data_IF_449041444164
#
_entry.id   IF_449041444164
#
_cell.length_a   1.000
_cell.length_b   1.000
_cell.length_c   1.000
_cell.angle_alpha   90.00
_cell.angle_beta   90.00
_cell.angle_gamma   90.00
#
_symmetry.space_group_name_H-M   'P 1'
#
loop_
_entity.id
_entity.type
_entity.pdbx_description
1 polymer ?
#
# COMPACT_ATOMS: atom_id res chain seq x y z
N UNK A 1 0.42 14.27 -7.22
CA UNK A 1 1.41 14.66 -5.97
C UNK A 1 1.67 16.00 -6.11
N UNK A 2 0.87 16.51 -4.87
CA UNK A 2 1.36 17.76 -4.62
C UNK A 2 2.71 18.24 -4.43
N UNK A 3 3.49 19.35 -4.99
CA UNK A 3 4.38 19.18 -5.09
C UNK A 3 5.59 19.55 -3.73
N UNK A 4 4.69 20.10 -2.60
CA UNK A 4 4.94 20.20 -0.99
C UNK A 4 4.96 18.70 -0.68
N UNK A 5 4.05 17.53 -1.03
CA UNK A 5 3.98 16.66 -0.48
C UNK A 5 5.19 15.67 -1.07
N UNK A 6 5.48 15.98 -1.94
CA UNK A 6 6.55 15.14 -2.76
C UNK A 6 7.89 15.41 -2.06
N UNK A 7 8.48 16.45 -1.96
CA UNK A 7 9.44 17.24 -1.14
C UNK A 7 9.55 16.84 0.30
N UNK A 8 8.22 15.99 0.90
CA UNK A 8 8.74 15.35 2.38
C UNK A 8 8.96 14.04 1.96
N UNK A 9 8.92 13.23 1.14
CA UNK A 9 9.41 12.23 1.39
C UNK A 9 10.79 11.80 0.06
N UNK A 10 11.10 12.87 -0.38
CA UNK A 10 12.18 13.22 -1.52
C UNK A 10 14.11 13.16 -0.28
N UNK A 11 14.27 12.18 -0.49
CA UNK A 11 15.79 11.86 0.68
C UNK A 11 16.77 12.60 -0.64
N UNK A 12 17.91 12.86 -0.11
CA UNK A 12 19.27 12.91 -1.26
C UNK A 12 19.81 12.06 -1.89
N UNK A 13 19.44 10.79 -1.11
CA UNK A 13 19.52 9.44 -1.89
C UNK A 13 18.90 8.90 -3.09
N UNK A 14 17.74 9.34 -3.46
CA UNK A 14 17.38 9.55 -4.55
C UNK A 14 17.68 10.35 -5.24
N UNK A 15 18.33 10.60 -5.49
CA UNK A 15 19.75 11.47 -6.34
C UNK A 15 20.97 10.62 -6.81
N UNK A 16 21.31 10.75 -7.80
CA UNK A 16 22.94 10.38 -7.94
C UNK A 16 23.67 11.17 -7.17
N UNK A 17 24.74 11.09 -6.16
CA UNK A 17 25.43 11.39 -5.56
C UNK A 17 26.84 10.93 -5.39
N UNK A 18 27.76 11.29 -5.49
CA UNK A 18 29.03 10.66 -4.71
C UNK A 18 29.48 11.10 -3.24
N UNK A 19 30.73 10.77 -2.31
CA UNK A 19 30.76 10.90 -1.48
C UNK A 19 31.91 11.71 -1.69
N UNK A 20 32.05 13.06 -1.57
CA UNK A 20 33.41 13.99 -1.03
C UNK A 20 34.27 13.81 -0.82
N UNK A 21 35.66 13.93 -1.62
CA UNK A 21 36.56 12.80 -1.07
C UNK A 21 37.44 14.17 -0.06
N UNK A 22 37.53 14.99 -0.02
CA UNK A 22 38.02 16.45 0.63
C UNK A 22 37.00 17.02 1.38
N UNK A 23 37.40 16.16 2.62
CA UNK A 23 36.29 17.02 4.03
C UNK A 23 36.37 18.16 4.24
N UNK A 24 37.13 18.93 3.66
CA UNK A 24 37.24 20.64 3.90
C UNK A 24 36.33 21.60 3.54
N UNK A 25 35.31 20.84 2.28
CA UNK A 25 34.28 21.91 1.23
C UNK A 25 32.94 22.17 2.54
N UNK A 26 33.26 23.87 2.69
CA UNK A 26 32.32 24.12 2.87
C UNK A 26 30.63 24.47 2.20
N UNK A 27 29.43 24.38 2.83
CA UNK A 27 28.39 24.20 2.64
C UNK A 27 27.77 25.30 1.58
N UNK A 28 27.34 24.88 0.63
CA UNK A 28 26.89 26.26 0.08
C UNK A 28 25.27 27.16 0.87
N UNK A 29 25.01 26.36 1.31
CA UNK A 29 23.90 26.81 2.20
C UNK A 29 23.95 27.46 3.74
N UNK A 30 24.79 26.53 4.21
CA UNK A 30 25.08 26.61 5.60
C UNK A 30 26.23 27.50 5.95
N UNK A 31 27.38 27.16 5.26
CA UNK A 31 28.29 27.97 5.26
C UNK A 31 29.69 26.71 6.13
N UNK A 32 28.88 25.93 7.31
CA UNK A 32 29.60 25.36 8.28
C UNK A 32 30.42 24.00 8.01
N UNK A 33 31.61 23.03 7.97
CA UNK A 33 32.09 21.78 7.84
C UNK A 33 30.90 20.89 7.90
N UNK A 34 31.09 19.84 7.26
CA UNK A 34 30.00 18.92 7.22
C UNK A 34 30.38 17.59 6.14
N UNK A 35 29.20 16.37 6.29
CA UNK A 35 29.07 15.27 5.79
C UNK A 35 28.77 15.92 4.32
N UNK A 36 29.60 16.32 3.88
CA UNK A 36 29.17 16.40 1.76
C UNK A 36 28.84 15.75 1.09
N UNK A 37 28.14 15.80 0.44
CA UNK A 37 28.00 15.37 -1.23
C UNK A 37 28.10 15.82 -2.46
N UNK A 38 28.57 15.16 -2.75
CA UNK A 38 28.59 15.92 -4.39
C UNK A 38 27.45 15.69 -5.26
N UNK A 39 26.44 16.42 -5.94
CA UNK A 39 25.73 16.08 -6.69
C UNK A 39 25.98 15.74 -8.19
N UNK A 40 25.75 14.57 -8.62
CA UNK A 40 26.75 13.74 -9.46
C UNK A 40 26.39 14.55 -11.26
N UNK A 41 24.93 15.04 -11.15
CA UNK A 41 24.96 15.75 -12.31
C UNK A 41 25.63 17.14 -12.41
N UNK A 42 25.34 17.72 -11.70
CA UNK A 42 25.83 18.83 -11.66
C UNK A 42 27.39 19.21 -11.24
N UNK A 43 27.74 18.13 -10.60
CA UNK A 43 28.48 18.87 -9.38
C UNK A 43 28.88 19.37 -8.66
N UNK A 44 27.83 19.94 -8.16
CA UNK A 44 27.86 20.67 -6.91
C UNK A 44 28.01 19.87 -5.26
N UNK A 45 28.73 20.65 -4.15
CA UNK A 45 28.80 20.22 -2.99
C UNK A 45 27.86 20.47 -2.54
N UNK A 46 27.06 19.95 -1.45
CA UNK A 46 25.94 20.26 -0.43
C UNK A 46 25.94 19.33 0.65
N UNK A 47 25.87 19.51 1.80
CA UNK A 47 25.33 19.37 2.76
C UNK A 47 24.35 18.46 2.92
N UNK A 48 24.51 17.31 3.31
CA UNK A 48 23.41 15.99 3.38
C UNK A 48 22.15 16.54 3.72
N UNK A 49 22.47 16.64 5.21
CA UNK A 49 21.07 17.65 6.00
C UNK A 49 20.77 18.70 5.24
N UNK A 50 21.42 19.82 5.05
CA UNK A 50 20.79 20.65 4.10
C UNK A 50 20.43 21.06 2.95
N UNK A 51 20.96 19.64 2.20
CA UNK A 51 19.98 19.31 0.60
C UNK A 51 19.17 18.66 0.92
N UNK A 52 18.90 17.47 1.60
CA UNK A 52 17.28 17.21 2.38
C UNK A 52 16.63 18.29 2.97
N UNK A 53 17.15 19.39 3.85
CA UNK A 53 15.73 20.38 3.96
C UNK A 53 15.40 21.27 2.50
N UNK A 54 16.57 21.27 1.59
CA UNK A 54 16.04 22.25 0.57
C UNK A 54 15.42 21.31 -0.51
N UNK A 55 15.54 20.33 -0.87
CA UNK A 55 14.29 19.35 -1.47
C UNK A 55 13.17 19.30 -0.96
N UNK A 56 12.75 19.46 0.49
CA UNK A 56 11.45 19.84 1.05
C UNK A 56 10.64 21.12 0.47
N UNK A 57 11.60 22.11 0.53
CA UNK A 57 11.00 23.32 -0.10
C UNK A 57 10.80 23.62 -1.82
N UNK A 58 12.20 23.20 -2.18
CA UNK A 58 12.25 22.91 -3.81
C UNK A 58 12.64 21.43 -4.23
N UNK A 59 11.71 20.96 -4.65
CA UNK A 59 11.55 19.51 -4.57
C UNK A 59 12.91 19.47 -6.26
N UNK A 60 13.22 18.46 -6.73
CA UNK A 60 14.00 17.94 -7.84
C UNK A 60 15.03 19.87 -8.24
N UNK A 61 15.21 20.19 -7.47
CA UNK A 61 16.24 21.87 -7.91
C UNK A 61 17.31 21.52 -6.74
N UNK A 62 18.33 22.38 -7.72
CA UNK A 62 19.81 22.73 -7.72
C UNK A 62 19.70 23.68 -6.37
N UNK A 63 20.38 23.43 -5.43
CA UNK A 63 20.60 24.67 -4.52
C UNK A 63 21.57 25.96 -4.96
N UNK A 64 22.15 25.79 -5.72
CA UNK A 64 23.32 26.64 -7.07
C UNK A 64 22.82 27.35 -7.76
N UNK A 65 22.14 26.45 -9.04
CA UNK A 65 21.80 27.26 -10.28
C UNK A 65 20.16 26.82 -9.84
N UNK A 66 19.25 25.95 -9.25
CA UNK A 66 18.02 25.88 -9.24
C UNK A 66 17.81 25.70 -11.12
N UNK A 67 18.19 24.45 -11.64
CA UNK A 67 18.24 23.83 -12.41
C UNK A 67 17.82 22.26 -11.61
N UNK A 68 16.64 21.78 -13.17
CA UNK A 68 16.05 20.52 -12.50
C UNK A 68 17.02 19.26 -12.61
N UNK A 69 16.69 18.73 -11.40
CA UNK A 69 17.95 17.43 -10.97
C UNK A 69 16.88 16.05 -11.18
N UNK A 70 17.77 15.00 -11.97
CA UNK A 70 17.06 14.18 -12.52
C UNK A 70 17.16 12.89 -11.44
N UNK A 71 16.17 11.98 -10.29
CA UNK A 71 15.92 11.51 -10.05
C UNK A 71 16.51 9.68 -10.17
N UNK A 72 17.18 9.22 -9.46
CA UNK A 72 17.48 7.99 -9.86
C UNK A 72 16.81 6.84 -10.41
N UNK A 73 15.57 7.11 -10.41
CA UNK A 73 14.79 5.80 -10.56
C UNK A 73 13.46 6.19 -10.89
N UNK A 74 13.15 6.35 -12.14
CA UNK A 74 11.56 6.79 -12.78
C UNK A 74 10.72 6.24 -11.96
N UNK A 75 10.62 4.66 -11.97
CA UNK A 75 9.93 3.76 -11.16
C UNK A 75 10.06 3.39 -9.83
N UNK A 76 10.76 4.12 -8.88
CA UNK A 76 10.62 3.85 -7.43
C UNK A 76 9.59 4.74 -6.61
N UNK A 77 9.03 5.97 -7.26
CA UNK A 77 8.27 6.47 -6.39
C UNK A 77 6.83 6.12 -5.89
N UNK A 78 6.35 5.33 -7.08
CA UNK A 78 4.68 4.72 -6.15
C UNK A 78 4.78 3.62 -4.95
N UNK A 79 5.88 2.34 -5.16
CA UNK A 79 6.31 1.74 -4.03
C UNK A 79 6.29 1.83 -2.91
N UNK A 80 7.61 3.21 -3.28
CA UNK A 80 8.68 3.85 -2.17
C UNK A 80 7.79 5.10 -1.40
N UNK A 81 6.36 5.46 -1.89
CA UNK A 81 5.64 6.07 -1.37
C UNK A 81 4.53 5.25 -1.05
N UNK A 82 4.09 3.89 -1.06
CA UNK A 82 3.30 3.40 -0.39
C UNK A 82 4.04 3.11 1.01
N UNK A 83 4.89 2.16 0.53
CA UNK A 83 6.03 1.50 2.05
C UNK A 83 6.37 2.79 2.87
N UNK A 84 6.73 3.91 2.54
CA UNK A 84 6.93 5.10 3.24
C UNK A 84 5.67 5.74 4.17
N UNK A 85 4.36 5.29 2.89
CA UNK A 85 2.92 5.78 4.20
C UNK A 85 2.57 4.81 4.87
N UNK A 86 3.09 3.47 5.12
CA UNK A 86 2.91 2.46 5.87
C UNK A 86 3.93 2.53 6.95
N UNK A 87 5.40 2.94 6.65
CA UNK A 87 6.25 3.11 7.90
C UNK A 87 6.39 4.87 8.41
N UNK A 88 6.09 5.52 7.97
CA UNK A 88 5.85 6.92 8.32
C UNK A 88 5.01 6.70 9.38
N UNK A 89 3.45 6.22 9.06
CA UNK A 89 2.20 6.07 9.79
C UNK A 89 2.27 5.69 11.27
N UNK A 90 3.03 4.33 11.07
CA UNK A 90 2.99 3.62 11.97
C UNK A 90 4.09 3.63 13.10
N UNK A 91 5.55 3.96 12.68
CA UNK A 91 6.70 3.86 13.82
C UNK A 91 7.38 4.93 13.36
N UNK A 92 7.76 6.12 12.68
CA UNK A 92 8.52 6.63 12.56
C UNK A 92 8.21 7.99 13.58
N UNK A 93 6.76 8.47 13.68
CA UNK A 93 6.53 9.08 14.55
C UNK A 93 7.28 9.29 16.05
N UNK A 94 7.35 7.68 16.43
CA UNK A 94 7.88 7.09 17.78
C UNK A 94 8.96 7.03 17.86
N UNK A 95 9.73 6.98 16.54
CA UNK A 95 11.47 6.40 16.73
C UNK A 95 12.19 7.65 16.67
N UNK A 96 11.73 8.67 15.96
CA UNK A 96 12.89 9.70 15.72
C UNK A 96 12.39 10.80 16.61
N UNK A 97 11.24 11.06 17.66
CA UNK A 97 10.46 11.56 18.36
C UNK A 97 11.60 11.16 20.15
N UNK A 98 11.79 9.80 20.06
CA UNK A 98 12.41 8.98 21.03
C UNK A 98 14.04 9.39 20.82
N UNK A 99 14.23 9.47 19.23
CA UNK A 99 16.10 10.02 19.31
C UNK A 99 16.28 11.39 19.17
N UNK A 100 15.24 12.26 19.28
CA UNK A 100 15.82 13.76 19.39
C UNK A 100 15.15 14.02 20.77
N UNK A 101 14.57 13.59 21.63
CA UNK A 101 14.56 13.87 23.05
C UNK A 101 15.37 13.62 23.75
N UNK A 102 16.41 11.91 23.40
CA UNK A 102 17.69 11.87 24.11
C UNK A 102 18.86 12.79 23.72
N UNK A 103 18.58 13.13 22.74
CA UNK A 103 19.88 14.21 21.98
C UNK A 103 19.60 15.69 23.08
N UNK A 104 18.14 16.40 23.27
CA UNK A 104 17.66 17.65 23.28
C UNK A 104 17.66 17.59 24.68
N UNK A 105 17.68 16.66 25.63
CA UNK A 105 17.76 16.97 26.94
C UNK A 105 19.32 17.24 27.91
N UNK A 106 20.03 18.13 27.19
CA UNK A 106 21.16 18.81 27.36
C UNK A 106 21.31 20.25 27.46
N UNK A 107 20.42 20.52 27.25
CA UNK A 107 19.77 21.90 26.94
C UNK A 107 18.44 22.29 26.79
N UNK A 108 17.87 22.65 28.54
CA UNK A 108 16.42 22.42 28.34
C UNK A 108 15.61 23.55 28.14
N UNK A 109 16.22 24.95 27.77
CA UNK A 109 15.50 25.77 27.82
C UNK A 109 15.00 26.45 26.23
N UNK A 110 16.19 25.99 25.27
CA UNK A 110 15.50 25.73 23.60
C UNK A 110 14.63 24.96 23.01
N UNK A 111 14.65 23.49 23.65
CA UNK A 111 13.91 22.60 23.14
C UNK A 111 12.42 22.87 23.25
N UNK A 112 11.92 23.50 24.13
CA UNK A 112 10.57 23.85 23.87
C UNK A 112 9.66 24.55 23.01
N UNK A 113 10.70 25.13 22.24
CA UNK A 113 10.39 25.94 21.11
C UNK A 113 10.32 25.31 19.84
N UNK A 114 11.59 24.98 19.56
CA UNK A 114 11.58 23.64 18.62
C UNK A 114 10.61 22.73 18.35
N UNK A 115 10.30 22.20 19.52
CA UNK A 115 9.55 21.05 19.30
C UNK A 115 8.34 21.35 19.15
N UNK A 116 7.64 22.64 19.57
CA UNK A 116 6.35 23.62 19.35
C UNK A 116 6.51 23.74 18.50
N UNK A 117 7.49 24.31 17.36
CA UNK A 117 7.43 24.69 16.05
C UNK A 117 7.31 23.22 14.93
N UNK A 118 8.22 22.38 15.38
CA UNK A 118 7.83 21.05 14.48
C UNK A 118 6.63 20.48 14.86
N UNK A 119 5.96 20.43 15.72
CA UNK A 119 4.68 19.96 15.85
C UNK A 119 3.51 20.64 15.41
N UNK A 120 3.85 22.09 15.64
CA UNK A 120 2.83 22.91 14.94
C UNK A 120 2.85 22.62 13.13
N UNK A 121 3.89 22.70 12.99
CA UNK A 121 4.08 22.21 11.02
C UNK A 121 3.55 20.78 11.08
N UNK A 122 4.00 19.97 11.72
CA UNK A 122 2.97 18.66 11.86
C UNK A 122 1.82 18.91 11.90
N UNK A 123 1.27 19.61 12.72
CA UNK A 123 -0.34 19.62 12.69
C UNK A 123 -1.38 20.21 11.44
N UNK A 124 0.22 21.11 10.99
CA UNK A 124 -0.87 22.32 9.65
C UNK A 124 -1.00 20.91 8.75
N UNK A 125 -0.11 20.54 8.40
CA UNK A 125 0.16 19.45 6.94
C UNK A 125 -0.68 17.86 6.96
N UNK A 126 -1.23 17.98 8.55
CA UNK A 126 -1.69 16.49 8.61
C UNK A 126 -3.02 16.50 7.64
N UNK A 127 -2.70 15.62 6.76
CA UNK A 127 -3.80 15.44 5.76
C UNK A 127 -5.28 14.74 6.49
N UNK A 128 -6.38 15.86 6.09
CA UNK A 128 -7.51 15.77 6.48
C UNK A 128 -7.96 14.51 6.71
N UNK A 129 -8.99 13.90 7.98
CA UNK A 129 -9.59 12.70 7.68
C UNK A 129 -10.34 12.85 6.18
N UNK A 130 -10.69 13.07 5.69
CA UNK A 130 -11.45 13.08 4.27
C UNK A 130 -10.51 12.45 3.31
N UNK A 131 -9.47 12.99 3.30
CA UNK A 131 -8.02 12.33 2.44
C UNK A 131 -7.99 10.88 2.98
N UNK A 132 -7.47 10.82 4.07
CA UNK A 132 -7.43 9.48 4.53
C UNK A 132 -8.53 8.24 4.19
N UNK A 133 -9.67 8.94 4.64
CA UNK A 133 -10.67 7.99 4.53
C UNK A 133 -11.19 7.26 2.24
N UNK A 134 -10.78 8.96 1.63
CA UNK A 134 -10.68 8.52 0.08
C UNK A 134 -9.57 7.64 -0.15
N UNK A 135 -8.20 7.82 0.39
CA UNK A 135 -6.87 6.84 0.57
C UNK A 135 -7.55 5.25 0.69
N UNK A 136 -8.11 5.49 2.04
CA UNK A 136 -8.28 3.85 2.33
C UNK A 136 -9.92 3.21 1.34
N UNK A 137 -10.67 3.92 1.30
CA UNK A 137 -11.73 3.91 0.43
C UNK A 137 -11.49 3.36 -1.14
N UNK A 138 -10.30 3.57 -1.42
CA UNK A 138 -9.93 3.56 -2.83
C UNK A 138 -9.38 2.23 -2.96
N UNK A 139 -8.69 2.10 -2.14
CA UNK A 139 -7.58 1.32 -2.22
C UNK A 139 -8.24 -0.10 -1.61
N UNK A 140 -9.37 0.07 -0.15
CA UNK A 140 -9.99 -1.46 0.60
C UNK A 140 -11.28 -1.72 -0.90
N UNK A 141 -11.93 -0.88 -1.55
CA UNK A 141 -12.56 -0.96 -2.78
C UNK A 141 -12.21 -1.44 -3.56
N UNK A 142 -11.13 -1.38 -4.17
CA UNK A 142 -10.41 -1.20 -5.68
C UNK A 142 -9.88 -3.00 -5.36
N UNK A 143 -8.94 -3.37 -3.88
CA UNK A 143 -8.78 -5.03 -3.74
C UNK A 143 -10.23 -5.60 -3.73
N UNK A 144 -11.00 -5.62 -3.12
CA UNK A 144 -12.37 -6.15 -3.02
C UNK A 144 -12.87 -6.15 -4.65
N UNK A 145 -12.90 -5.36 -5.16
CA UNK A 145 -13.27 -5.49 -6.73
C UNK A 145 -12.58 -6.06 -7.13
N UNK A 146 -11.40 -6.20 -7.69
CA UNK A 146 -10.15 -7.14 -7.95
C UNK A 146 -10.46 -8.81 -7.65
N UNK A 147 -10.70 -8.68 -5.83
CA UNK A 147 -10.40 -10.03 -5.34
C UNK A 147 -11.93 -11.03 -5.85
N UNK A 148 -12.98 -9.79 -6.51
CA UNK A 148 -14.30 -11.07 -6.58
C UNK A 148 -14.40 -10.78 -8.47
N UNK A 149 -13.32 -10.00 -9.05
CA UNK A 149 -13.14 -10.30 -10.47
C UNK A 149 -12.35 -11.61 -10.97
N UNK A 150 -11.84 -11.20 -10.10
CA UNK A 150 -10.74 -12.92 -10.46
C UNK A 150 -11.28 -13.86 -9.78
N UNK A 151 -12.12 -14.01 -8.82
CA UNK A 151 -13.06 -15.17 -8.66
C UNK A 151 -13.54 -15.51 -9.04
N UNK A 152 -14.61 -14.71 -10.11
CA UNK A 152 -16.11 -14.32 -10.68
C UNK A 152 -15.08 -15.43 -12.11
N UNK A 153 -13.69 -14.87 -12.72
CA UNK A 153 -13.02 -15.51 -13.76
C UNK A 153 -13.01 -17.15 -13.78
N UNK A 154 -12.55 -17.25 -12.69
CA UNK A 154 -11.81 -18.14 -11.89
C UNK A 154 -13.04 -19.67 -11.99
N UNK A 155 -14.43 -19.56 -11.39
CA UNK A 155 -15.31 -19.95 -11.42
C UNK A 155 -15.93 -20.47 -12.57
N UNK A 156 -16.23 -19.26 -13.73
CA UNK A 156 -16.39 -19.39 -15.55
C UNK A 156 -15.52 -20.15 -15.87
N UNK A 157 -14.49 -20.21 -15.84
CA UNK A 157 -13.17 -21.35 -16.36
C UNK A 157 -13.52 -22.52 -15.70
N UNK A 158 -13.81 -22.86 -14.57
CA UNK A 158 -14.10 -24.17 -14.07
C UNK A 158 -14.92 -24.53 -14.03
N UNK A 159 -16.19 -23.90 -14.50
CA UNK A 159 -17.91 -24.14 -15.10
C UNK A 159 -17.60 -24.77 -16.72
N UNK A 160 -16.41 -24.21 -17.33
CA UNK A 160 -16.27 -24.21 -18.76
C UNK A 160 -15.70 -25.53 -19.07
N UNK A 161 -14.60 -25.86 -18.30
CA UNK A 161 -13.91 -27.48 -18.17
C UNK A 161 -15.20 -28.41 -17.69
N UNK A 162 -15.54 -28.00 -16.84
CA UNK A 162 -16.88 -28.95 -16.57
C UNK A 162 -17.63 -29.59 -17.64
N UNK A 163 -18.43 -28.37 -18.48
CA UNK A 163 -19.23 -28.74 -19.16
C UNK A 163 -18.28 -29.39 -20.20
N UNK A 164 -17.06 -28.82 -20.75
CA UNK A 164 -16.42 -29.44 -21.95
C UNK A 164 -16.17 -31.07 -21.39
N UNK A 165 -16.18 -31.04 -20.22
CA UNK A 165 -15.82 -32.59 -19.84
C UNK A 165 -16.84 -33.50 -20.31
N UNK A 166 -18.07 -32.74 -20.06
CA UNK A 166 -19.51 -33.68 -19.44
C UNK A 166 -19.99 -34.19 -21.22
N UNK A 167 -19.87 -32.71 -22.02
CA UNK A 167 -20.65 -32.92 -22.87
C UNK A 167 -19.97 -34.05 -23.87
N UNK A 168 -19.10 -34.13 -23.99
CA UNK A 168 -18.42 -35.68 -25.24
C UNK A 168 -18.63 -37.00 -24.38
N UNK A 169 -19.09 -36.83 -23.19
CA UNK A 169 -19.43 -38.05 -21.82
C UNK A 169 -21.08 -38.32 -22.53
N UNK A 170 -21.85 -37.49 -23.18
CA UNK A 170 -23.06 -37.99 -23.45
C UNK A 170 -22.98 -38.02 -24.58
N UNK A 171 -22.32 -37.57 -26.13
CA UNK A 171 -22.11 -38.02 -27.29
C UNK A 171 -21.58 -39.13 -27.30
N UNK A 172 -20.90 -39.78 -26.47
CA UNK A 172 -20.11 -41.07 -26.80
C UNK A 172 -20.81 -41.92 -26.45
N UNK A 173 -21.44 -41.99 -25.45
CA UNK A 173 -22.50 -42.61 -24.84
C UNK A 173 -23.96 -42.91 -25.67
N UNK A 174 -24.27 -42.08 -26.25
CA UNK A 174 -25.64 -42.12 -27.39
C UNK A 174 -25.14 -43.29 -28.09
N UNK A 175 -24.25 -43.96 -28.36
CA UNK A 175 -24.47 -45.21 -29.62
C UNK A 175 -23.94 -46.63 -28.76
N UNK A 176 -24.21 -46.69 -27.52
CA UNK A 176 -23.35 -48.37 -26.96
C UNK A 176 -23.89 -48.23 -25.45
N UNK A 177 -25.04 -47.84 -24.55
CA UNK A 177 -25.43 -47.64 -23.56
C UNK A 177 -26.38 -48.79 -22.84
N UNK A 178 -26.55 -49.81 -23.91
CA UNK A 178 -27.48 -50.47 -23.41
C UNK A 178 -27.49 -51.13 -22.32
N UNK A 179 -26.04 -51.83 -21.83
CA UNK A 179 -25.22 -52.71 -21.19
C UNK A 179 -24.60 -52.45 -19.83
N UNK A 180 -23.96 -50.99 -19.59
CA UNK A 180 -22.84 -50.88 -18.75
C UNK A 180 -23.43 -49.90 -17.85
N UNK A 181 -25.14 -50.00 -17.42
CA UNK A 181 -25.81 -49.07 -17.11
C UNK A 181 -26.21 -49.25 -15.45
N UNK A 182 -26.22 -50.94 -14.81
CA UNK A 182 -26.42 -50.79 -13.83
C UNK A 182 -25.74 -50.25 -12.41
N UNK A 183 -24.33 -50.27 -12.52
CA UNK A 183 -23.99 -49.64 -11.15
C UNK A 183 -23.55 -47.88 -11.31
N UNK A 184 -23.29 -47.00 -12.36
CA UNK A 184 -23.75 -45.63 -12.70
C UNK A 184 -25.14 -45.67 -12.67
N UNK A 185 -26.10 -46.16 -12.94
CA UNK A 185 -27.57 -45.77 -12.95
C UNK A 185 -27.63 -45.80 -11.49
N UNK A 186 -27.28 -46.98 -10.80
CA UNK A 186 -27.66 -47.06 -9.51
C UNK A 186 -27.17 -45.97 -8.42
N UNK A 187 -25.58 -45.33 -8.87
CA UNK A 187 -25.42 -44.16 -8.07
C UNK A 187 -25.75 -43.18 -8.14
N UNK A 188 -26.61 -43.29 -9.90
CA UNK A 188 -27.27 -42.02 -10.50
C UNK A 188 -28.81 -41.96 -9.96
N UNK A 189 -29.20 -43.00 -9.75
CA UNK A 189 -30.31 -43.40 -8.97
C UNK A 189 -30.94 -43.13 -7.49
N UNK A 190 -29.09 -43.55 -7.39
CA UNK A 190 -29.22 -43.09 -5.37
C UNK A 190 -29.29 -41.35 -5.25
N UNK A 191 -28.88 -40.88 -6.16
CA UNK A 191 -28.84 -39.34 -6.01
C UNK A 191 -30.18 -38.81 -6.74
N UNK A 192 -30.57 -39.60 -7.84
CA UNK A 192 -31.53 -38.94 -8.43
C UNK A 192 -33.34 -39.61 -7.94
N UNK A 193 -33.11 -40.42 -7.12
CA UNK A 193 -34.28 -41.19 -6.46
C UNK A 193 -34.61 -41.18 -5.10
N UNK A 194 -33.54 -39.90 -4.41
CA UNK A 194 -34.29 -38.97 -3.79
C UNK A 194 -34.50 -37.88 -4.75
N UNK A 195 -35.79 -37.37 -5.35
CA UNK A 195 -35.97 -36.24 -5.88
C UNK A 195 -35.40 -34.68 -5.37
N UNK A 196 -34.16 -34.73 -5.39
CA UNK A 196 -33.29 -33.64 -4.89
C UNK A 196 -32.52 -33.51 -5.82
N UNK A 197 -32.72 -31.89 -6.55
CA UNK A 197 -32.05 -31.61 -8.06
C UNK A 197 -30.73 -31.20 -7.51
N UNK A 198 -29.71 -31.99 -7.01
CA UNK A 198 -28.36 -32.02 -6.49
C UNK A 198 -27.72 -31.00 -6.72
N UNK A 199 -27.56 -30.48 -7.86
CA UNK A 199 -27.16 -29.46 -8.70
C UNK A 199 -27.73 -27.69 -8.37
N UNK A 200 -28.93 -27.72 -8.22
CA UNK A 200 -29.72 -26.34 -7.51
C UNK A 200 -29.53 -26.40 -6.02
N UNK A 201 -29.41 -27.65 -5.24
CA UNK A 201 -28.56 -27.44 -3.90
C UNK A 201 -27.49 -27.61 -3.56
N UNK A 202 -26.46 -27.88 -4.46
CA UNK A 202 -25.16 -27.38 -4.68
C UNK A 202 -24.64 -25.91 -4.98
N UNK A 203 -25.64 -25.50 -5.97
CA UNK A 203 -25.42 -24.46 -6.01
C UNK A 203 -25.82 -23.34 -5.00
N UNK A 204 -27.02 -23.31 -4.53
CA UNK A 204 -27.32 -23.04 -3.13
C UNK A 204 -26.41 -22.89 -1.82
N UNK A 205 -26.19 -23.80 -2.01
CA UNK A 205 -25.30 -24.28 -0.68
C UNK A 205 -23.48 -23.74 -0.83
N UNK A 206 -23.13 -23.40 -2.48
CA UNK A 206 -21.90 -22.93 -2.86
C UNK A 206 -22.48 -21.40 -2.77
N UNK A 207 -23.67 -20.71 -2.81
CA UNK A 207 -24.11 -19.45 -2.92
C UNK A 207 -24.21 -18.80 -1.63
N UNK A 208 -24.35 -19.90 -0.67
CA UNK A 208 -24.78 -19.64 0.74
C UNK A 208 -23.69 -19.64 1.09
N UNK A 209 -22.26 -20.00 0.64
CA UNK A 209 -20.93 -20.13 1.28
C UNK A 209 -20.24 -18.89 0.60
N UNK A 210 -20.57 -18.34 -0.23
CA UNK A 210 -19.89 -17.65 -1.11
C UNK A 210 -20.17 -15.88 -0.13
N UNK A 211 -21.62 -15.89 -0.22
CA UNK A 211 -22.49 -14.81 0.85
C UNK A 211 -21.94 -14.94 2.09
N UNK A 212 -21.34 -15.92 2.92
CA UNK A 212 -21.26 -15.68 3.94
C UNK A 212 -19.72 -15.22 4.11
N UNK A 213 -18.77 -15.89 3.09
CA UNK A 213 -17.70 -15.28 3.12
C UNK A 213 -17.90 -13.83 2.64
N UNK A 214 -18.55 -12.98 1.69
CA UNK A 214 -18.73 -11.81 1.52
C UNK A 214 -19.09 -11.30 2.91
N UNK A 215 -20.12 -11.56 3.31
CA UNK A 215 -21.01 -10.84 5.02
C UNK A 215 -19.27 -11.07 5.93
N UNK A 216 -18.58 -11.87 5.86
CA UNK A 216 -17.31 -12.42 6.87
C UNK A 216 -16.29 -11.28 6.36
N UNK A 217 -16.27 -11.01 5.23
CA UNK A 217 -15.39 -10.00 4.84
C UNK A 217 -15.20 -8.66 5.39
N UNK A 218 -16.76 -8.35 4.74
CA UNK A 218 -17.44 -6.96 5.21
C UNK A 218 -17.46 -6.70 6.50
N UNK A 219 -17.72 -7.48 7.41
CA UNK A 219 -17.86 -7.34 8.87
C UNK A 219 -16.45 -7.22 9.55
N UNK A 220 -15.18 -7.68 8.77
CA UNK A 220 -14.02 -7.55 8.82
C UNK A 220 -13.60 -6.17 8.78
N UNK A 221 -13.72 -5.87 7.66
CA UNK A 221 -13.43 -4.05 7.47
C UNK A 221 -14.53 -3.28 8.11
N UNK A 222 -15.60 -3.33 8.87
CA UNK A 222 -16.46 -2.47 9.53
C UNK A 222 -15.74 -2.84 11.18
N UNK A 223 -15.38 -3.84 11.23
CA UNK A 223 -14.75 -4.10 12.79
C UNK A 223 -13.58 -3.05 12.45
N UNK A 224 -12.62 -3.44 11.85
CA UNK A 224 -11.49 -2.49 11.98
C UNK A 224 -11.67 -1.22 11.72
N UNK A 225 -12.78 -0.51 10.66
CA UNK A 225 -12.78 0.72 10.56
C UNK A 225 -13.21 1.33 12.26
N UNK A 226 -14.53 0.28 13.11
CA UNK A 226 -15.23 0.45 13.77
C UNK A 226 -14.07 0.76 15.09
N UNK A 227 -12.80 -0.18 15.20
CA UNK A 227 -11.37 -0.10 16.54
C UNK A 227 -10.90 0.90 16.05
N UNK A 228 -10.79 1.66 14.67
CA UNK A 228 -9.73 2.67 14.46
C UNK A 228 -10.37 3.80 14.42
N UNK A 229 -11.57 4.11 14.08
CA UNK A 229 -12.64 5.25 14.96
C UNK A 229 -12.60 5.47 16.78
N UNK A 230 -13.16 4.28 17.33
CA UNK A 230 -13.12 4.12 18.49
C UNK A 230 -11.62 4.50 19.40
N UNK A 231 -10.54 4.08 18.53
CA UNK A 231 -9.20 4.72 19.49
C UNK A 231 -8.90 6.47 19.23
N UNK A 232 -9.53 6.58 18.06
CA UNK A 232 -9.36 8.27 17.88
C UNK A 232 -9.91 8.89 18.80
N UNK A 233 -11.30 8.50 18.84
CA UNK A 233 -12.28 9.29 19.74
C UNK A 233 -11.52 8.95 21.41
N UNK A 234 -11.05 7.88 21.49
CA UNK A 234 -10.62 8.04 23.03
C UNK A 234 -8.98 8.96 23.26
N UNK A 235 -8.26 9.50 22.10
CA UNK A 235 -6.70 9.88 22.09
C UNK A 235 -6.82 11.54 22.50
N UNK A 236 -8.12 11.92 22.54
CA UNK A 236 -8.53 13.40 22.51
C UNK A 236 -9.05 13.51 24.27
N UNK A 237 -8.90 12.88 24.80
CA UNK A 237 -9.21 12.99 26.18
C UNK A 237 -8.02 12.34 27.16
#
# INVERSE_FOLDING_TARGET
>A
MPPTLAGLFTRPDSYEHVPCPTATDECIICREPFKAIQISECGHIVGYGCFGQWLRSYPDMCPMYGHHLSPKSKGFCVTRFVENLFKIKLFSDTEELILDVRRIMRDEDQVDDRYLQAHQHLQSDMPSFSDFATVFVVHSVGILWLTLFYLTVYYCCAFMLFCAGTLPFELSTGFGFARASSWVWRWAAVLMGRRINVLPVLFCDFALLYLAMVVATLSLVWWRSWVFWWKSLFSRH
#
